data_IF_600653975712
#
_entry.id   IF_600653975712
#
_cell.length_a   1.000
_cell.length_b   1.000
_cell.length_c   1.000
_cell.angle_alpha   90.00
_cell.angle_beta   90.00
_cell.angle_gamma   90.00
#
_symmetry.space_group_name_H-M   'P 1'
#
loop_
_entity.id
_entity.type
_entity.pdbx_description
1 polymer ?
#
# COMPACT_ATOMS: atom_id res chain seq x y z
N UNK A 1 3.19 18.58 -31.50
CA UNK A 1 1.94 17.74 -32.37
C UNK A 1 0.82 17.59 -31.33
N UNK A 2 1.37 16.72 -30.26
CA UNK A 2 0.31 16.99 -29.24
C UNK A 2 -0.75 17.70 -28.91
N UNK A 3 -0.12 19.04 -28.46
CA UNK A 3 -0.34 20.20 -28.08
C UNK A 3 -1.22 20.79 -28.75
N UNK A 4 -0.65 20.70 -30.41
CA UNK A 4 -1.74 21.18 -31.58
C UNK A 4 -3.16 20.14 -31.94
N UNK A 5 -2.70 18.98 -31.28
CA UNK A 5 -4.11 18.18 -31.08
C UNK A 5 -5.25 18.16 -30.24
N UNK A 6 -4.57 18.58 -29.14
CA UNK A 6 -5.16 18.93 -28.03
C UNK A 6 -6.07 20.21 -28.20
N UNK A 7 -5.26 21.21 -28.72
CA UNK A 7 -5.95 22.54 -28.88
C UNK A 7 -7.33 22.56 -30.27
N UNK A 8 -6.83 21.47 -31.19
CA UNK A 8 -7.54 21.24 -32.21
C UNK A 8 -9.00 20.91 -31.45
N UNK A 9 -8.84 19.61 -30.94
CA UNK A 9 -9.74 18.86 -30.03
C UNK A 9 -10.35 19.55 -29.56
N UNK A 10 -9.89 20.91 -28.73
CA UNK A 10 -11.06 21.64 -27.44
C UNK A 10 -11.51 22.50 -28.12
N UNK A 11 -11.14 23.15 -29.68
CA UNK A 11 -12.05 24.43 -30.24
C UNK A 11 -13.19 23.60 -30.87
N UNK A 12 -13.46 21.72 -30.71
CA UNK A 12 -14.46 21.47 -31.59
C UNK A 12 -15.22 20.85 -30.63
N UNK A 13 -15.04 20.87 -29.47
CA UNK A 13 -15.44 20.45 -28.38
C UNK A 13 -16.72 21.85 -27.46
N UNK A 14 -16.11 22.58 -28.29
CA UNK A 14 -16.53 24.15 -27.68
C UNK A 14 -17.77 23.93 -28.25
N UNK A 15 -19.04 24.20 -27.62
CA UNK A 15 -20.70 24.94 -28.15
C UNK A 15 -20.70 25.59 -29.19
N UNK A 16 -20.90 25.99 -30.14
CA UNK A 16 -21.24 27.11 -30.48
C UNK A 16 -22.39 27.93 -30.41
N UNK A 17 -22.62 28.69 -30.28
CA UNK A 17 -24.12 29.45 -29.60
C UNK A 17 -24.19 31.31 -30.53
N UNK A 18 -25.29 31.60 -30.28
CA UNK A 18 -25.83 32.30 -31.26
C UNK A 18 -25.49 32.51 -32.68
N UNK A 19 -25.84 31.42 -33.73
CA UNK A 19 -25.35 31.79 -35.03
C UNK A 19 -23.71 31.48 -35.17
N UNK A 20 -22.90 30.59 -34.61
CA UNK A 20 -21.64 30.32 -34.47
C UNK A 20 -20.38 31.71 -34.17
N UNK A 21 -21.22 32.90 -33.43
CA UNK A 21 -20.64 34.62 -33.08
C UNK A 21 -19.93 33.79 -31.64
N UNK A 22 -21.13 32.76 -31.17
CA UNK A 22 -20.29 32.66 -29.32
C UNK A 22 -19.87 31.43 -29.55
N UNK A 23 -18.39 31.14 -28.74
CA UNK A 23 -17.98 30.29 -28.25
C UNK A 23 -18.16 30.05 -26.91
N UNK A 24 -18.57 28.80 -26.80
CA UNK A 24 -18.54 28.34 -24.88
C UNK A 24 -17.70 27.29 -24.35
N UNK A 25 -17.07 27.35 -24.58
CA UNK A 25 -15.62 26.36 -23.51
C UNK A 25 -16.42 26.23 -21.76
N UNK A 26 -16.47 24.81 -21.91
CA UNK A 26 -16.72 24.19 -20.20
C UNK A 26 -15.29 23.52 -20.07
N UNK A 27 -14.46 23.58 -18.59
CA UNK A 27 -13.60 23.59 -18.09
C UNK A 27 -13.65 22.65 -16.74
N UNK A 28 -12.81 22.31 -15.97
CA UNK A 28 -12.68 22.04 -14.38
C UNK A 28 -10.90 22.68 -14.13
N UNK A 29 -10.90 23.35 -13.01
CA UNK A 29 -9.80 23.87 -12.28
C UNK A 29 -9.95 23.90 -11.49
N UNK A 30 -8.34 23.58 -11.02
CA UNK A 30 -8.30 22.89 -9.12
C UNK A 30 -8.62 24.52 -8.20
N UNK A 31 -9.39 24.09 -7.24
CA UNK A 31 -10.14 25.07 -6.44
C UNK A 31 -8.51 25.97 -6.01
N UNK A 32 -7.56 25.49 -6.31
CA UNK A 32 -6.32 26.24 -5.82
C UNK A 32 -5.96 27.49 -6.54
N UNK A 33 -6.30 27.06 -7.57
CA UNK A 33 -5.60 27.67 -8.83
C UNK A 33 -6.67 28.68 -9.54
N UNK A 34 -8.21 28.30 -9.00
CA UNK A 34 -9.17 28.83 -9.44
C UNK A 34 -8.98 30.67 -9.40
N UNK A 35 -8.43 31.53 -8.40
CA UNK A 35 -8.28 32.49 -8.43
C UNK A 35 -7.09 33.60 -9.17
N UNK A 36 -5.74 32.51 -9.54
CA UNK A 36 -4.72 32.85 -10.34
C UNK A 36 -5.21 32.79 -11.70
N UNK A 37 -6.57 30.91 -12.01
CA UNK A 37 -7.19 31.64 -13.45
C UNK A 37 -8.32 32.68 -13.44
N UNK A 38 -9.17 32.79 -12.62
CA UNK A 38 -9.69 33.84 -12.91
C UNK A 38 -9.42 35.26 -13.61
N UNK A 39 -8.38 35.75 -12.59
CA UNK A 39 -7.19 36.78 -12.70
C UNK A 39 -6.67 36.93 -14.49
N UNK A 40 -6.39 35.73 -14.34
CA UNK A 40 -5.93 35.62 -16.02
C UNK A 40 -6.53 35.40 -17.36
N UNK A 41 -7.90 35.12 -16.85
CA UNK A 41 -9.46 35.41 -17.52
C UNK A 41 -9.76 37.23 -17.53
N UNK A 42 -9.90 37.58 -16.37
CA UNK A 42 -10.22 39.06 -16.86
C UNK A 42 -8.93 39.62 -17.55
N UNK A 43 -7.60 39.92 -16.77
CA UNK A 43 -6.49 40.45 -17.48
C UNK A 43 -6.81 40.33 -19.36
N UNK A 44 -6.89 39.18 -19.97
CA UNK A 44 -7.43 38.55 -20.84
C UNK A 44 -8.82 39.27 -21.43
N UNK A 45 -9.56 39.43 -21.21
CA UNK A 45 -10.81 40.14 -21.75
C UNK A 45 -11.76 38.89 -21.85
N UNK A 46 -11.66 37.73 -21.54
CA UNK A 46 -12.62 36.53 -21.61
C UNK A 46 -13.86 37.04 -20.54
N UNK A 47 -14.86 36.92 -21.10
CA UNK A 47 -16.26 36.42 -19.92
C UNK A 47 -16.04 35.12 -19.23
N UNK A 48 -16.08 34.74 -17.81
CA UNK A 48 -16.25 33.39 -17.68
C UNK A 48 -17.49 33.78 -16.36
N UNK A 49 -17.97 32.48 -15.73
CA UNK A 49 -18.97 32.33 -15.19
C UNK A 49 -18.90 30.74 -14.65
N UNK A 50 -18.43 31.11 -12.85
CA UNK A 50 -18.62 29.54 -12.45
C UNK A 50 -19.73 28.90 -11.92
N UNK A 51 -19.66 27.58 -12.81
CA UNK A 51 -21.12 26.78 -13.04
C UNK A 51 -21.11 25.77 -11.60
N UNK A 52 -21.72 25.87 -10.42
CA UNK A 52 -21.86 24.68 -9.99
C UNK A 52 -21.89 23.34 -10.44
N UNK A 53 -21.33 22.07 -10.45
CA UNK A 53 -21.71 20.95 -11.05
C UNK A 53 -22.08 19.94 -9.79
N UNK A 54 -22.65 18.51 -10.66
CA UNK A 54 -22.76 17.74 -9.85
C UNK A 54 -22.20 16.39 -10.07
N UNK A 55 -21.59 16.18 -8.49
CA UNK A 55 -20.14 14.58 -8.87
C UNK A 55 -20.89 13.35 -8.82
N UNK A 56 -22.64 13.44 -8.87
CA UNK A 56 -23.02 12.09 -9.39
C UNK A 56 -23.14 11.59 -10.69
N UNK A 57 -23.39 13.15 -11.43
CA UNK A 57 -23.54 12.85 -12.97
C UNK A 57 -22.45 13.45 -14.06
N UNK A 58 -21.77 14.47 -13.57
CA UNK A 58 -20.29 14.66 -13.91
C UNK A 58 -19.33 13.66 -13.68
N UNK A 59 -18.32 13.88 -14.65
CA UNK A 59 -16.94 13.09 -14.24
C UNK A 59 -15.82 13.79 -14.00
N UNK A 60 -16.13 15.00 -12.98
CA UNK A 60 -14.72 15.40 -12.39
C UNK A 60 -13.53 14.97 -12.03
N UNK A 61 -12.71 15.58 -12.94
CA UNK A 61 -11.37 14.70 -13.12
C UNK A 61 -10.25 15.68 -11.75
N UNK A 62 -9.46 14.45 -11.08
CA UNK A 62 -9.37 14.77 -10.04
C UNK A 62 -7.97 15.00 -9.66
N UNK A 63 -7.08 16.11 -8.89
CA UNK A 63 -5.76 15.71 -8.74
C UNK A 63 -5.59 15.48 -6.84
N UNK A 64 -4.88 14.75 -7.08
CA UNK A 64 -4.35 14.31 -5.29
C UNK A 64 -3.27 15.49 -5.00
N UNK A 65 -3.97 15.62 -3.59
CA UNK A 65 -2.95 16.47 -2.91
C UNK A 65 -2.49 16.03 -1.75
N UNK A 66 -1.45 15.36 -2.30
CA UNK A 66 -0.59 14.21 -1.00
C UNK A 66 0.78 15.09 -0.74
N UNK A 67 1.22 14.93 0.33
CA UNK A 67 2.74 14.93 1.23
C UNK A 67 3.71 14.22 -0.05
N UNK A 68 4.68 14.92 0.36
CA UNK A 68 5.93 14.08 -0.64
C UNK A 68 6.21 12.82 -0.59
N UNK A 69 5.86 12.78 0.88
CA UNK A 69 5.97 10.69 0.58
C UNK A 69 5.43 10.08 0.04
N UNK A 70 3.68 10.61 0.29
CA UNK A 70 2.84 9.98 -0.37
C UNK A 70 2.52 9.98 -1.66
N UNK A 71 3.14 11.20 -2.22
CA UNK A 71 3.28 11.33 -3.18
C UNK A 71 4.02 10.24 -4.94
N UNK A 72 5.45 10.08 -3.59
CA UNK A 72 5.24 8.58 -4.16
C UNK A 72 5.00 7.24 -4.39
N UNK A 73 4.39 7.67 -3.77
CA UNK A 73 3.22 6.07 -3.70
C UNK A 73 1.94 6.02 -4.74
N UNK A 74 1.26 7.52 -5.37
CA UNK A 74 0.78 7.97 -5.90
C UNK A 74 0.45 6.93 -7.64
N UNK A 75 1.77 6.35 -7.66
CA UNK A 75 1.84 5.32 -8.73
C UNK A 75 1.17 4.53 -8.61
N UNK A 76 1.40 3.71 -7.32
CA UNK A 76 0.65 2.51 -6.82
C UNK A 76 -0.71 2.64 -7.03
N UNK A 77 -1.68 3.43 -6.32
CA UNK A 77 -2.94 4.04 -6.20
C UNK A 77 -3.33 4.14 -7.79
N UNK A 78 -2.85 4.72 -8.69
CA UNK A 78 -2.67 4.58 -10.13
C UNK A 78 -2.55 3.37 -10.98
N UNK A 79 -1.98 2.51 -10.56
CA UNK A 79 -1.77 1.38 -11.02
C UNK A 79 -3.51 0.36 -10.99
N UNK A 80 -4.07 0.53 -9.78
CA UNK A 80 -5.25 0.39 -10.08
C UNK A 80 -6.79 1.33 -10.18
N UNK A 81 -6.34 2.09 -9.57
CA UNK A 81 -7.13 3.25 -10.01
C UNK A 81 -7.27 4.34 -9.10
N UNK A 82 -7.54 5.53 -9.74
CA UNK A 82 -7.78 7.02 -9.61
C UNK A 82 -9.25 6.68 -8.45
N UNK A 83 -9.34 7.26 -6.69
CA UNK A 83 -10.31 7.58 -6.06
C UNK A 83 -11.39 8.11 -7.13
N UNK A 84 -12.79 7.69 -6.68
CA UNK A 84 -13.50 9.07 -7.10
C UNK A 84 -13.74 10.28 -6.21
N UNK A 85 -14.12 11.41 -6.96
CA UNK A 85 -14.22 12.72 -6.59
C UNK A 85 -15.17 12.71 -4.52
N UNK A 86 -16.28 11.69 -4.64
CA UNK A 86 -16.70 12.01 -3.63
C UNK A 86 -16.09 10.76 -2.26
N UNK A 87 -14.78 10.18 -2.73
CA UNK A 87 -13.61 9.04 -2.34
C UNK A 87 -13.03 10.06 -1.57
N UNK A 88 -12.75 9.17 -0.46
CA UNK A 88 -11.22 9.80 0.41
C UNK A 88 -10.18 9.33 -0.29
N UNK A 89 -8.68 10.02 -0.51
CA UNK A 89 -7.34 9.55 -1.08
C UNK A 89 -6.67 9.07 0.18
N UNK A 90 -6.70 7.21 0.27
CA UNK A 90 -6.40 6.32 0.72
C UNK A 90 -4.62 6.40 0.64
N UNK A 91 -4.39 6.73 -0.12
CA UNK A 91 -2.71 6.72 -0.51
C UNK A 91 -1.66 7.10 0.84
N UNK A 92 -1.74 7.94 1.61
CA UNK A 92 -1.06 8.26 3.14
C UNK A 92 -1.51 7.20 3.84
N UNK A 93 -2.08 6.49 3.91
CA UNK A 93 -2.08 5.44 4.87
C UNK A 93 -1.61 4.42 4.39
N UNK A 94 -2.47 3.94 2.88
CA UNK A 94 -1.58 2.62 2.22
C UNK A 94 -0.11 2.80 1.96
N UNK A 95 0.72 4.02 1.61
CA UNK A 95 1.87 4.13 1.95
C UNK A 95 2.97 3.33 2.63
N UNK A 96 3.00 3.38 4.34
CA UNK A 96 3.67 2.84 4.91
C UNK A 96 3.99 1.42 5.19
N UNK A 97 2.19 0.94 5.15
CA UNK A 97 1.86 -0.64 5.24
C UNK A 97 2.73 -1.20 3.64
N UNK A 98 2.39 -0.53 2.72
CA UNK A 98 3.20 -0.74 1.55
C UNK A 98 4.91 -0.88 1.52
N UNK A 99 5.54 -0.22 2.22
CA UNK A 99 6.55 0.21 2.15
C UNK A 99 7.27 -0.85 3.15
N UNK A 100 6.42 -1.28 4.16
CA UNK A 100 6.42 -2.37 5.08
C UNK A 100 6.41 -3.99 4.66
N UNK A 101 5.24 -4.20 4.30
CA UNK A 101 5.11 -5.08 3.92
C UNK A 101 6.35 -5.59 2.15
N UNK A 102 6.60 -4.49 1.88
CA UNK A 102 7.72 -4.39 0.84
C UNK A 102 8.94 -5.16 1.36
N UNK A 103 9.61 -4.16 2.32
CA UNK A 103 10.48 -5.01 3.18
C UNK A 103 10.28 -5.77 3.76
N UNK A 104 9.04 -6.47 4.29
CA UNK A 104 9.17 -7.91 4.66
C UNK A 104 9.49 -9.03 3.53
N UNK A 105 8.38 -8.75 2.56
CA UNK A 105 9.00 -9.60 1.27
C UNK A 105 10.55 -9.88 0.73
N UNK A 106 11.24 -8.31 0.95
CA UNK A 106 12.30 -8.36 0.13
C UNK A 106 13.56 -9.26 1.22
N UNK A 107 12.83 -9.29 2.64
CA UNK A 107 13.51 -10.02 3.87
C UNK A 107 15.30 -9.51 3.97
N UNK A 108 15.47 -8.70 3.10
CA UNK A 108 17.44 -8.53 3.40
C UNK A 108 17.63 -7.30 3.09
N UNK A 109 18.78 -6.92 4.08
CA UNK A 109 19.22 -5.58 4.90
C UNK A 109 20.17 -5.37 3.13
N UNK A 110 20.85 -6.08 3.09
CA UNK A 110 22.00 -5.90 1.43
C UNK A 110 20.98 -5.50 0.19
N UNK A 111 20.40 -6.04 0.26
CA UNK A 111 19.57 -5.72 -1.00
C UNK A 111 18.45 -4.79 -1.20
N UNK A 112 18.01 -4.24 0.27
CA UNK A 112 17.21 -3.46 0.08
C UNK A 112 18.43 -1.77 0.49
N UNK A 113 19.55 -1.56 0.68
CA UNK A 113 20.64 -0.82 0.71
C UNK A 113 21.03 -0.25 -0.98
N UNK A 114 20.95 -1.71 -1.61
CA UNK A 114 21.53 -1.94 -3.22
C UNK A 114 20.24 -0.89 -3.92
N UNK A 115 19.13 -1.32 -3.71
CA UNK A 115 18.18 -0.81 -4.18
C UNK A 115 17.77 0.74 -3.86
N UNK A 116 18.21 1.32 -2.60
CA UNK A 116 18.15 2.58 -2.34
C UNK A 116 19.37 3.26 -3.01
N UNK A 117 20.45 3.21 -3.17
CA UNK A 117 21.80 3.42 -4.21
C UNK A 117 21.49 3.47 -5.57
N UNK A 118 20.50 2.39 -5.88
CA UNK A 118 21.05 2.70 -7.42
C UNK A 118 19.91 3.92 -7.35
N UNK A 119 18.72 3.69 -7.04
CA UNK A 119 17.68 4.76 -6.95
C UNK A 119 18.13 6.35 -6.63
N UNK A 120 18.95 6.25 -5.74
CA UNK A 120 19.35 7.40 -5.32
C UNK A 120 20.12 8.23 -6.34
N UNK A 121 21.24 6.89 -7.07
CA UNK A 121 22.38 7.11 -8.05
C UNK A 121 21.62 8.09 -9.38
N UNK A 122 20.56 6.98 -9.76
CA UNK A 122 19.81 7.47 -10.96
C UNK A 122 19.13 9.12 -10.40
N UNK A 123 18.32 9.04 -9.39
CA UNK A 123 17.67 10.64 -9.12
C UNK A 123 18.43 11.88 -9.16
N UNK A 124 20.07 11.11 -8.42
CA UNK A 124 20.48 12.92 -8.12
C UNK A 124 21.57 12.84 -10.14
N UNK A 125 21.40 12.02 -10.96
CA UNK A 125 21.87 12.11 -11.97
C UNK A 125 20.36 13.03 -13.39
N UNK A 126 19.38 12.39 -12.61
CA UNK A 126 17.94 12.95 -13.80
C UNK A 126 18.19 14.51 -13.83
N UNK A 127 18.08 14.85 -14.71
CA UNK A 127 18.17 16.30 -14.59
C UNK A 127 16.69 16.49 -15.83
N UNK A 128 16.00 17.49 -15.08
CA UNK A 128 14.43 17.42 -15.23
C UNK A 128 13.33 16.60 -16.08
N UNK A 129 13.19 15.63 -15.49
CA UNK A 129 12.25 14.34 -15.49
C UNK A 129 11.47 13.74 -14.22
N UNK A 130 10.19 13.49 -14.10
CA UNK A 130 9.57 13.21 -13.27
C UNK A 130 10.33 12.11 -12.41
N UNK A 131 10.55 12.43 -11.29
CA UNK A 131 11.44 11.40 -10.51
C UNK A 131 10.79 10.57 -9.43
N UNK A 132 9.14 10.46 -9.42
CA UNK A 132 8.45 9.74 -8.56
C UNK A 132 8.85 8.39 -8.24
N UNK A 133 8.72 7.82 -9.32
CA UNK A 133 9.14 6.26 -9.74
C UNK A 133 10.84 6.35 -8.29
N UNK A 134 11.79 6.78 -8.89
CA UNK A 134 12.76 7.25 -8.08
C UNK A 134 12.91 7.14 -6.75
N UNK A 135 11.96 7.90 -6.57
CA UNK A 135 11.54 8.47 -5.17
C UNK A 135 11.08 7.50 -4.50
N UNK A 136 10.21 6.75 -5.38
CA UNK A 136 9.63 5.53 -4.43
C UNK A 136 10.43 3.85 -4.37
N UNK A 137 11.50 4.15 -5.55
CA UNK A 137 12.64 2.96 -5.18
C UNK A 137 13.03 3.41 -3.51
N UNK A 138 13.58 4.53 -3.66
CA UNK A 138 14.29 4.91 -2.62
C UNK A 138 13.39 4.63 -1.59
N UNK A 139 12.34 4.78 -1.15
CA UNK A 139 11.32 4.73 -0.16
C UNK A 139 11.37 3.56 -0.03
N UNK A 140 11.19 2.46 -0.69
CA UNK A 140 11.04 1.05 -0.61
C UNK A 140 12.09 0.53 -0.60
N UNK A 141 13.15 0.57 -1.00
CA UNK A 141 15.23 0.26 -0.61
C UNK A 141 15.55 0.52 0.85
N UNK A 142 14.68 2.22 1.43
CA UNK A 142 15.00 2.40 2.85
C UNK A 142 14.04 1.56 3.92
N UNK A 143 13.13 1.32 3.14
CA UNK A 143 12.16 0.41 4.15
C UNK A 143 12.24 -0.80 3.97
N UNK A 144 12.80 -1.78 3.36
CA UNK A 144 13.80 -2.92 2.84
C UNK A 144 15.01 -2.96 3.70
N UNK A 145 16.16 -2.00 4.01
CA UNK A 145 17.01 -1.76 4.79
C UNK A 145 16.97 -2.00 6.22
N UNK A 146 15.62 -1.39 6.79
CA UNK A 146 15.37 -1.06 8.36
C UNK A 146 14.27 -2.64 8.50
N UNK A 147 13.40 -3.15 7.62
CA UNK A 147 13.24 -4.28 7.93
C UNK A 147 14.06 -5.66 7.61
N UNK A 148 14.92 -5.76 6.69
CA UNK A 148 15.60 -6.40 6.42
C UNK A 148 16.59 -6.23 7.74
N UNK A 149 17.21 -5.88 8.27
CA UNK A 149 18.37 -5.17 9.12
C UNK A 149 17.62 -6.11 10.78
N UNK A 150 16.03 -5.62 10.84
CA UNK A 150 15.57 -6.22 11.82
C UNK A 150 15.15 -7.54 11.88
N UNK A 151 15.05 -8.04 10.84
CA UNK A 151 15.18 -10.08 10.23
C UNK A 151 16.59 -10.22 10.54
N UNK A 152 17.31 -9.52 10.75
CA UNK A 152 18.60 -9.79 10.49
C UNK A 152 19.37 -10.57 9.13
N UNK A 153 18.88 -9.75 8.56
CA UNK A 153 19.47 -10.74 6.95
C UNK A 153 20.25 -9.92 6.23
N UNK A 154 21.64 -9.86 5.36
CA UNK A 154 22.19 -9.07 4.90
C UNK A 154 22.95 -9.94 3.63
N UNK A 155 22.44 -9.82 2.58
CA UNK A 155 23.22 -10.55 1.32
C UNK A 155 23.31 -12.25 1.55
N UNK A 156 22.21 -12.43 2.44
CA UNK A 156 21.88 -14.16 2.99
C UNK A 156 22.90 -14.41 3.72
N UNK A 157 23.53 -13.65 4.50
CA UNK A 157 24.43 -13.78 5.65
C UNK A 157 23.21 -13.91 7.05
N UNK A 158 22.70 -14.47 7.66
CA UNK A 158 22.35 -14.18 8.93
C UNK A 158 22.95 -13.68 10.10
N UNK A 159 22.48 -12.60 10.88
CA UNK A 159 23.24 -11.76 11.64
C UNK A 159 23.06 -12.26 12.92
N UNK A 160 23.45 -12.37 13.88
CA UNK A 160 23.91 -12.93 15.45
C UNK A 160 22.66 -12.80 15.96
N UNK A 161 21.89 -11.69 16.26
CA UNK A 161 20.41 -11.67 16.58
C UNK A 161 19.46 -12.34 16.08
N UNK A 162 19.19 -12.56 15.09
CA UNK A 162 18.09 -13.09 13.94
C UNK A 162 18.13 -14.61 14.92
N UNK A 163 19.24 -15.38 15.11
CA UNK A 163 19.11 -16.60 16.20
C UNK A 163 18.80 -16.78 17.39
N UNK A 164 18.38 -15.20 18.06
CA UNK A 164 17.56 -15.22 19.81
C UNK A 164 16.80 -15.25 20.24
N UNK A 165 16.48 -16.15 20.40
CA UNK A 165 14.71 -16.82 20.83
C UNK A 165 14.53 -15.48 21.62
N UNK A 166 14.63 -14.76 22.33
CA UNK A 166 14.27 -13.50 23.20
C UNK A 166 14.17 -12.32 22.23
N UNK A 167 14.58 -12.18 21.14
CA UNK A 167 14.40 -10.96 19.96
C UNK A 167 12.72 -11.16 19.11
N UNK A 168 12.54 -10.01 19.59
CA UNK A 168 10.83 -10.04 19.06
C UNK A 168 10.79 -10.61 17.47
N UNK A 169 11.53 -10.06 16.41
CA UNK A 169 11.81 -10.07 15.25
C UNK A 169 12.61 -11.51 14.75
N UNK A 170 12.67 -12.37 15.18
CA UNK A 170 13.32 -13.73 15.38
C UNK A 170 12.34 -13.98 14.65
N UNK A 171 12.64 -15.30 13.62
CA UNK A 171 12.51 -16.17 12.36
C UNK A 171 10.82 -16.68 12.49
N UNK A 172 10.66 -17.30 13.84
CA UNK A 172 9.74 -18.14 14.34
C UNK A 172 8.44 -17.11 14.79
N UNK A 173 8.46 -15.90 15.39
CA UNK A 173 7.63 -14.93 15.63
C UNK A 173 7.36 -14.08 14.38
N UNK A 174 8.14 -13.80 13.06
CA UNK A 174 7.94 -12.77 12.00
C UNK A 174 6.69 -13.25 11.59
N UNK A 175 6.36 -14.57 11.02
CA UNK A 175 5.17 -15.06 10.67
C UNK A 175 3.69 -14.36 11.51
N UNK A 176 4.02 -14.40 12.56
CA UNK A 176 3.11 -13.86 13.59
C UNK A 176 2.90 -12.43 13.69
N UNK A 177 4.10 -11.14 13.05
CA UNK A 177 4.20 -10.45 12.95
C UNK A 177 3.40 -9.76 11.72
N UNK A 178 3.47 -10.89 10.46
CA UNK A 178 3.05 -10.31 9.35
C UNK A 178 1.90 -10.60 9.11
N UNK A 179 1.25 -11.26 10.28
CA UNK A 179 -0.53 -11.53 10.30
C UNK A 179 -1.03 -10.38 11.25
N UNK A 180 -0.09 -10.06 12.38
CA UNK A 180 -1.09 -8.91 13.29
C UNK A 180 -0.72 -7.99 12.42
N UNK A 181 0.09 -7.32 11.59
CA UNK A 181 -0.03 -6.08 10.61
C UNK A 181 -0.91 -6.19 9.65
N UNK A 182 -0.98 -7.49 8.93
CA UNK A 182 -1.94 -7.58 8.50
C UNK A 182 -3.62 -7.43 8.75
N UNK A 183 -3.93 -7.79 9.69
CA UNK A 183 -4.61 -7.37 10.61
C UNK A 183 -5.13 -5.95 11.24
N UNK A 184 -3.95 -5.50 11.07
CA UNK A 184 -4.11 -3.86 12.08
C UNK A 184 -4.46 -3.50 10.33
N UNK A 185 -3.87 -3.35 9.62
CA UNK A 185 -4.37 -2.99 8.09
C UNK A 185 -6.22 -3.17 7.67
N UNK A 186 -6.16 -4.43 7.22
CA UNK A 186 -7.49 -4.95 7.32
C UNK A 186 -8.62 -3.69 8.42
N UNK A 187 -8.39 -3.81 9.59
CA UNK A 187 -9.17 -3.33 10.53
C UNK A 187 -9.25 -1.54 10.06
N UNK A 188 -7.95 -1.02 9.56
CA UNK A 188 -8.14 0.28 9.42
C UNK A 188 -8.46 0.57 7.84
N UNK A 189 -9.32 -0.80 7.15
CA UNK A 189 -9.49 -0.71 6.07
C UNK A 189 -11.10 -0.63 6.45
N UNK A 190 -11.58 -1.39 7.22
CA UNK A 190 -13.14 -1.61 7.77
C UNK A 190 -13.47 -0.43 8.38
N UNK A 191 -12.69 0.09 9.03
CA UNK A 191 -12.75 1.66 10.08
C UNK A 191 -13.37 2.82 8.76
N UNK A 192 -12.51 2.83 7.88
CA UNK A 192 -12.18 3.98 6.65
C UNK A 192 -14.20 3.35 5.84
N UNK A 193 -13.85 2.51 5.61
CA UNK A 193 -15.12 2.06 4.74
C UNK A 193 -16.58 2.28 5.42
N UNK A 194 -16.77 1.93 6.92
CA UNK A 194 -16.96 2.04 7.73
C UNK A 194 -17.82 3.80 7.43
N UNK A 195 -16.65 4.95 7.83
CA UNK A 195 -16.30 6.20 8.00
C UNK A 195 -17.08 6.94 6.52
N UNK A 196 -16.75 6.65 5.59
CA UNK A 196 -17.17 6.44 4.04
C UNK A 196 -18.53 6.40 3.85
N UNK A 197 -19.08 5.38 4.47
CA UNK A 197 -20.74 4.60 4.81
C UNK A 197 -21.17 5.49 5.18
N UNK A 198 -20.50 6.26 6.48
CA UNK A 198 -21.40 7.48 7.33
C UNK A 198 -21.42 8.53 6.27
N UNK A 199 -20.18 8.96 5.94
CA UNK A 199 -20.13 10.00 5.02
C UNK A 199 -21.65 10.32 3.81
N UNK A 200 -21.11 9.32 3.15
CA UNK A 200 -22.37 8.69 2.26
C UNK A 200 -24.22 8.90 2.22
N UNK A 201 -24.34 7.65 3.00
CA UNK A 201 -25.53 7.55 3.64
C UNK A 201 -26.29 7.79 5.08
N UNK A 202 -25.17 8.48 6.36
CA UNK A 202 -25.54 9.14 7.03
C UNK A 202 -25.11 7.99 8.15
N UNK A 203 -25.00 8.37 9.41
CA UNK A 203 -24.37 7.76 10.33
C UNK A 203 -25.03 6.62 10.67
N UNK A 204 -26.12 6.51 10.70
CA UNK A 204 -27.34 5.26 11.35
C UNK A 204 -26.58 4.09 10.34
N UNK A 205 -26.18 3.91 8.80
CA UNK A 205 -25.71 2.89 8.27
C UNK A 205 -24.23 2.44 8.19
N UNK A 206 -23.69 3.26 9.14
CA UNK A 206 -22.22 2.91 9.40
C UNK A 206 -21.82 2.15 10.92
N UNK A 207 -22.81 2.17 11.92
CA UNK A 207 -22.73 1.61 12.61
C UNK A 207 -23.09 0.44 13.18
N UNK A 208 -23.20 -0.89 11.99
CA UNK A 208 -22.76 -1.89 12.17
C UNK A 208 -21.19 -2.24 11.74
N UNK A 209 -20.47 -1.39 10.75
CA UNK A 209 -19.14 -1.45 10.95
C UNK A 209 -18.02 -0.80 11.63
N UNK A 210 -18.61 0.33 12.22
CA UNK A 210 -18.18 0.36 13.67
C UNK A 210 -18.11 -0.84 14.54
N UNK A 211 -19.34 -1.14 14.63
CA UNK A 211 -19.48 -2.32 15.52
C UNK A 211 -18.88 -3.76 14.87
N UNK A 212 -18.71 -3.95 13.94
CA UNK A 212 -17.53 -4.96 13.33
C UNK A 212 -16.30 -4.29 13.85
N UNK A 213 -15.40 -3.07 13.56
CA UNK A 213 -14.01 -3.13 13.98
C UNK A 213 -13.97 -2.85 15.55
N UNK A 214 -14.80 -2.41 16.26
CA UNK A 214 -14.85 -2.40 17.85
C UNK A 214 -14.52 -3.61 18.34
N UNK A 215 -15.58 -4.83 17.98
CA UNK A 215 -15.66 -6.33 17.93
C UNK A 215 -14.08 -6.88 17.68
N UNK A 216 -13.37 -6.57 16.92
CA UNK A 216 -12.55 -7.34 16.18
C UNK A 216 -11.46 -6.69 17.16
N UNK A 217 -11.28 -5.39 17.60
CA UNK A 217 -9.91 -4.85 18.37
C UNK A 217 -10.51 -5.13 19.84
N UNK A 218 -11.88 -5.27 20.27
CA UNK A 218 -11.67 -5.81 21.77
C UNK A 218 -11.58 -7.62 21.67
N UNK A 219 -11.76 -8.28 20.51
CA UNK A 219 -11.37 -10.02 20.80
C UNK A 219 -9.87 -9.83 20.49
N UNK A 220 -9.34 -8.68 19.85
CA UNK A 220 -7.79 -8.72 19.41
C UNK A 220 -7.08 -8.56 20.78
N UNK A 221 -7.58 -7.56 21.57
CA UNK A 221 -6.92 -7.05 22.53
C UNK A 221 -6.89 -8.23 24.02
N UNK A 222 -8.19 -8.84 23.84
CA UNK A 222 -8.66 -9.89 24.87
C UNK A 222 -7.46 -11.04 24.60
N UNK A 223 -7.04 -11.54 23.60
CA UNK A 223 -6.67 -12.42 22.48
C UNK A 223 -5.35 -12.10 23.27
N UNK A 224 -4.41 -11.05 22.83
CA UNK A 224 -3.18 -10.43 22.10
C UNK A 224 -1.98 -9.99 23.53
N UNK A 225 -2.67 -8.90 24.28
CA UNK A 225 -2.15 -8.90 25.38
C UNK A 225 -1.98 -9.97 26.37
N UNK A 226 -2.66 -10.55 26.89
CA UNK A 226 -1.92 -11.71 27.93
C UNK A 226 -1.04 -12.64 27.39
N UNK A 227 -0.61 -12.97 25.68
CA UNK A 227 0.51 -13.46 25.27
C UNK A 227 1.72 -12.99 25.12
N UNK A 228 1.25 -11.58 25.26
CA UNK A 228 2.36 -10.52 25.38
C UNK A 228 3.03 -10.38 27.01
N UNK A 229 2.22 -11.01 27.56
CA UNK A 229 2.73 -10.71 29.06
C UNK A 229 2.72 -9.78 29.43
N UNK A 230 1.51 -8.88 29.17
CA UNK A 230 0.67 -7.59 29.74
C UNK A 230 0.06 -8.31 30.48
N UNK A 231 -0.42 -8.88 31.76
CA UNK A 231 -1.79 -8.63 32.45
C UNK A 231 -2.81 -7.69 32.42
N UNK A 232 -4.02 -7.79 31.91
CA UNK A 232 -4.98 -6.73 32.37
C UNK A 232 -5.51 -6.83 33.35
N UNK A 233 -5.84 -5.52 34.11
CA UNK A 233 -6.46 -5.35 35.33
C UNK A 233 -8.01 -6.16 34.97
N UNK A 234 -8.86 -7.22 35.81
CA UNK A 234 -9.82 -8.08 35.81
C UNK A 234 -10.82 -7.08 35.39
N UNK A 235 -11.24 -5.49 35.59
CA UNK A 235 -12.22 -4.56 35.48
C UNK A 235 -12.13 -4.28 34.25
N UNK A 236 -10.86 -3.90 33.46
CA UNK A 236 -10.83 -3.86 32.15
C UNK A 236 -10.88 -5.33 30.87
N UNK A 237 -10.88 -5.96 31.68
CA UNK A 237 -11.18 -7.17 30.98
C UNK A 237 -12.56 -7.82 30.58
N UNK A 238 -13.57 -7.09 31.77
CA UNK A 238 -14.83 -7.59 31.54
C UNK A 238 -15.41 -6.11 31.16
N UNK A 239 -14.75 -5.00 31.02
CA UNK A 239 -15.16 -3.67 30.17
C UNK A 239 -15.02 -4.28 28.69
N UNK A 240 -14.02 -4.88 28.05
CA UNK A 240 -13.93 -5.52 26.58
C UNK A 240 -14.56 -6.38 26.43
N UNK A 241 -15.03 -7.34 27.74
CA UNK A 241 -16.29 -8.07 26.91
C UNK A 241 -17.73 -7.80 26.82
N UNK A 242 -17.73 -6.57 27.63
CA UNK A 242 -19.13 -5.95 27.58
C UNK A 242 -18.98 -5.12 26.45
N UNK A 243 -17.74 -4.16 26.05
CA UNK A 243 -17.71 -3.93 24.53
C UNK A 243 -17.86 -5.26 23.22
N UNK A 244 -17.60 -5.93 23.80
CA UNK A 244 -17.44 -6.99 22.65
C UNK A 244 -18.90 -7.63 22.65
N UNK A 245 -19.67 -7.69 23.56
CA UNK A 245 -21.14 -8.58 23.40
C UNK A 245 -21.88 -6.94 22.73
N UNK A 246 -21.65 -5.79 23.36
CA UNK A 246 -22.73 -4.77 22.60
C UNK A 246 -22.71 -4.93 21.12
N UNK A 247 -21.23 -5.15 20.85
CA UNK A 247 -20.65 -5.11 19.24
C UNK A 247 -21.24 -5.80 18.55
N UNK A 248 -21.60 -6.87 18.94
CA UNK A 248 -22.21 -8.03 18.53
C UNK A 248 -23.69 -7.97 18.17
N UNK A 249 -24.11 -7.45 19.38
CA UNK A 249 -25.77 -7.55 19.50
C UNK A 249 -26.19 -5.74 18.08
N UNK A 250 -25.15 -5.07 17.93
CA UNK A 250 -25.58 -3.88 17.40
C UNK A 250 -25.19 -4.55 15.66
N UNK A 251 -24.38 -5.26 15.56
CA UNK A 251 -23.88 -6.16 14.18
C UNK A 251 -25.05 -6.88 13.75
N UNK A 252 -25.53 -7.46 14.79
CA UNK A 252 -26.66 -8.44 14.26
C UNK A 252 -28.15 -7.74 14.05
N UNK A 253 -28.54 -6.64 14.76
CA UNK A 253 -29.99 -5.99 14.88
C UNK A 253 -29.84 -4.98 13.91
N UNK A 254 -28.71 -4.24 13.69
CA UNK A 254 -28.78 -2.87 12.71
C UNK A 254 -27.60 -3.18 11.76
N UNK A 255 -28.20 -4.27 11.38
CA UNK A 255 -26.93 -4.09 10.10
C UNK A 255 -28.25 -3.04 8.54
N UNK A 256 -29.24 -3.52 8.95
CA UNK A 256 -29.81 -2.55 8.12
C UNK A 256 -31.22 -1.82 8.53
N UNK A 257 -30.71 -0.46 8.88
CA UNK A 257 -31.70 0.29 9.60
C UNK A 257 -33.14 0.46 8.45
N UNK A 258 -33.82 0.21 9.02
CA UNK A 258 -35.15 0.32 8.47
C UNK A 258 -36.21 -0.60 8.07
N UNK A 259 -35.59 -1.87 8.36
CA UNK A 259 -35.76 -2.95 7.55
C UNK A 259 -36.63 -4.12 8.97
N UNK A 260 -37.38 -4.86 8.95
CA UNK A 260 -37.77 -5.41 10.05
C UNK A 260 -36.72 -6.31 11.02
N UNK A 261 -37.00 -6.58 12.28
CA UNK A 261 -36.10 -7.22 13.21
C UNK A 261 -34.92 -8.53 12.67
N UNK A 262 -36.55 -9.20 12.06
CA UNK A 262 -36.15 -10.81 11.83
C UNK A 262 -35.70 -10.57 10.25
N UNK A 263 -35.59 -9.54 9.59
CA UNK A 263 -34.53 -9.57 8.04
C UNK A 263 -32.94 -9.35 8.58
N UNK A 264 -33.15 -7.88 10.05
CA UNK A 264 -32.19 -7.35 10.04
C UNK A 264 -31.05 -8.83 10.85
N UNK A 265 -31.69 -9.79 11.99
CA UNK A 265 -30.82 -10.38 12.17
C UNK A 265 -30.65 -11.74 11.36
N UNK A 266 -31.10 -12.44 10.52
CA UNK A 266 -30.82 -12.98 9.01
C UNK A 266 -29.63 -12.25 8.38
N UNK A 267 -29.58 -11.44 7.59
CA UNK A 267 -28.57 -10.53 7.32
C UNK A 267 -27.27 -10.18 8.39
N UNK A 268 -27.57 -9.85 9.40
CA UNK A 268 -26.51 -9.84 10.27
C UNK A 268 -25.95 -11.31 10.34
N UNK A 269 -26.56 -12.44 10.51
CA UNK A 269 -25.80 -13.75 10.34
C UNK A 269 -25.22 -13.79 9.02
N UNK A 270 -25.35 -13.30 7.70
CA UNK A 270 -25.23 -13.53 6.62
C UNK A 270 -23.49 -12.73 6.48
N UNK A 271 -23.80 -11.56 6.85
CA UNK A 271 -22.29 -10.45 7.46
C UNK A 271 -21.62 -11.32 8.30
N UNK A 272 -22.02 -12.01 9.20
CA UNK A 272 -20.98 -12.52 10.06
C UNK A 272 -20.03 -13.69 9.33
N UNK A 273 -21.06 -14.28 8.61
CA UNK A 273 -20.51 -15.35 7.84
C UNK A 273 -19.05 -15.07 6.89
N UNK A 274 -20.08 -13.79 6.44
CA UNK A 274 -19.12 -13.12 5.28
C UNK A 274 -17.63 -12.62 5.40
N UNK A 275 -18.15 -11.54 7.02
CA UNK A 275 -16.25 -11.14 7.73
C UNK A 275 -15.66 -12.00 8.18
N UNK A 276 -16.00 -13.43 8.93
CA UNK A 276 -15.23 -14.35 9.38
C UNK A 276 -14.48 -14.54 8.35
N UNK A 277 -15.23 -14.94 7.46
CA UNK A 277 -14.41 -16.05 6.52
C UNK A 277 -13.68 -15.27 5.83
N UNK A 278 -13.99 -13.99 4.99
CA UNK A 278 -13.43 -13.08 4.51
C UNK A 278 -11.64 -12.81 5.13
N UNK A 279 -12.25 -12.45 7.17
CA UNK A 279 -11.01 -12.07 7.07
C UNK A 279 -9.97 -13.62 7.83
N UNK A 280 -10.31 -15.22 7.81
CA UNK A 280 -9.84 -15.95 7.77
C UNK A 280 -8.91 -16.16 6.46
N UNK A 281 -9.32 -15.79 5.27
CA UNK A 281 -8.62 -15.83 4.14
C UNK A 281 -7.68 -14.66 3.45
N UNK A 282 -8.17 -13.65 4.34
CA UNK A 282 -7.24 -11.84 4.09
C UNK A 282 -5.88 -12.17 5.01
N UNK A 283 -6.52 -12.71 6.51
CA UNK A 283 -5.25 -13.23 7.25
C UNK A 283 -4.22 -13.98 7.07
N UNK A 284 -4.30 -15.68 6.22
CA UNK A 284 -3.51 -16.25 5.14
C UNK A 284 -3.05 -15.72 4.53
N UNK A 285 -3.86 -14.77 3.70
CA UNK A 285 -3.27 -13.70 2.68
C UNK A 285 -1.66 -13.30 2.88
N UNK A 286 -1.47 -12.90 4.38
CA UNK A 286 -0.50 -11.89 4.82
C UNK A 286 0.91 -13.27 5.35
N UNK A 287 0.41 -14.26 5.56
CA UNK A 287 1.67 -15.02 5.92
C UNK A 287 2.69 -15.28 4.32
N UNK A 288 2.01 -14.68 3.22
CA UNK A 288 2.85 -14.96 2.27
C UNK A 288 3.84 -14.18 2.44
N UNK A 289 3.98 -12.66 3.01
CA UNK A 289 4.70 -12.09 3.33
C UNK A 289 6.42 -12.58 3.04
N UNK A 290 5.86 -13.33 4.37
CA UNK A 290 6.85 -13.68 5.55
C UNK A 290 7.71 -14.65 5.02
N UNK A 291 6.88 -15.85 3.99
CA UNK A 291 7.43 -16.91 3.14
C UNK A 291 8.04 -16.38 2.18
N UNK A 292 8.09 -15.60 1.39
CA UNK A 292 8.85 -15.31 0.46
C UNK A 292 9.80 -14.33 0.79
N UNK A 293 10.01 -13.57 2.27
CA UNK A 293 10.56 -13.14 2.41
C UNK A 293 11.40 -14.35 3.34
N UNK A 294 11.63 -14.83 3.62
CA UNK A 294 12.60 -16.43 4.14
C UNK A 294 13.18 -17.07 2.72
N UNK A 295 11.99 -17.27 1.66
CA UNK A 295 13.09 -17.70 0.73
C UNK A 295 13.82 -17.52 0.27
N UNK A 296 13.74 -15.71 0.05
CA UNK A 296 14.44 -15.18 -0.70
C UNK A 296 16.18 -14.92 0.63
N UNK A 297 15.84 -14.88 1.78
CA UNK A 297 17.21 -15.43 2.76
C UNK A 297 17.89 -16.21 2.64
N UNK A 298 16.88 -17.25 2.32
CA UNK A 298 17.52 -18.97 2.13
C UNK A 298 18.04 -19.13 1.22
N UNK A 299 17.66 -18.41 -0.45
CA UNK A 299 18.25 -18.86 -1.50
C UNK A 299 19.61 -17.85 -1.51
N UNK A 300 19.86 -16.94 -0.75
CA UNK A 300 21.11 -16.03 -0.64
C UNK A 300 21.77 -16.64 0.01
N UNK A 301 21.64 -17.14 1.22
CA UNK A 301 22.92 -17.87 1.82
C UNK A 301 23.04 -19.76 1.35
N UNK A 302 22.55 -20.00 0.24
CA UNK A 302 22.59 -21.27 -0.45
C UNK A 302 23.63 -20.63 -1.45
N UNK A 303 23.39 -19.78 -2.24
CA UNK A 303 24.62 -19.17 -2.91
C UNK A 303 25.88 -18.98 -2.20
N UNK A 304 25.77 -18.16 -1.05
CA UNK A 304 27.38 -18.09 -0.42
C UNK A 304 27.65 -18.99 -0.01
N UNK A 305 27.17 -20.41 0.56
CA UNK A 305 27.61 -21.68 0.18
C UNK A 305 28.05 -22.70 -0.80
N UNK A 306 27.65 -22.20 -1.76
CA UNK A 306 27.71 -22.26 -2.86
C UNK A 306 29.10 -22.10 -3.64
N UNK A 307 29.17 -20.74 -3.40
CA UNK A 307 30.56 -19.92 -3.80
C UNK A 307 31.54 -20.36 -3.26
N UNK A 308 31.40 -20.39 -1.47
CA UNK A 308 32.29 -20.93 -1.03
C UNK A 308 33.28 -22.65 -1.26
N UNK A 309 31.99 -23.42 -1.40
CA UNK A 309 32.31 -24.87 -1.90
C UNK A 309 33.61 -24.63 -3.26
N UNK A 310 33.35 -23.28 -4.26
CA UNK A 310 34.05 -23.66 -5.20
C UNK A 310 35.71 -23.05 -4.54
N UNK A 311 36.05 -22.55 -3.79
CA UNK A 311 37.09 -22.26 -2.93
C UNK A 311 38.36 -23.94 -2.54
N UNK A 312 39.26 -24.09 -2.78
CA UNK A 312 39.98 -24.90 -1.95
C UNK A 312 39.87 -24.40 -0.46
N UNK A 313 39.95 -25.67 0.10
CA UNK A 313 39.92 -25.41 2.08
C UNK A 313 41.36 -25.19 1.95
N UNK A 314 41.58 -24.44 3.30
CA UNK A 314 43.00 -23.93 3.82
C UNK A 314 43.24 -24.79 4.35
N UNK A 315 44.27 -25.25 3.70
CA UNK A 315 45.68 -26.54 4.27
C UNK A 315 45.44 -27.76 3.28
N UNK A 316 44.33 -27.81 2.23
CA UNK A 316 44.44 -28.95 1.09
C UNK A 316 45.81 -29.52 0.33
N UNK A 317 46.88 -28.53 0.39
CA UNK A 317 48.20 -28.90 -0.38
C UNK A 317 47.47 -28.10 -1.53
N UNK A 318 46.53 -27.68 -2.21
CA UNK A 318 46.14 -27.48 -2.89
C UNK A 318 47.09 -26.21 -4.29
N UNK A 319 47.26 -25.83 -5.60
CA UNK A 319 48.08 -25.37 -5.81
C UNK A 319 47.72 -23.54 -5.61
N UNK A 320 48.73 -22.66 -6.08
CA UNK A 320 48.23 -21.07 -6.05
C UNK A 320 47.17 -20.81 -7.26
N UNK A 321 47.15 -21.63 -8.19
CA UNK A 321 46.55 -21.44 -9.87
C UNK A 321 45.16 -22.03 -9.11
N UNK A 322 44.75 -22.71 -8.19
CA UNK A 322 43.96 -23.53 -8.02
C UNK A 322 42.98 -22.52 -7.14
N UNK A 323 43.42 -22.53 -6.12
CA UNK A 323 43.09 -20.90 -5.64
C UNK A 323 42.26 -19.52 -6.15
N UNK A 324 43.01 -19.54 -7.02
CA UNK A 324 42.80 -18.24 -7.79
C UNK A 324 41.57 -18.54 -9.19
N UNK A 325 41.75 -19.76 -9.36
CA UNK A 325 40.47 -19.90 -9.72
C UNK A 325 38.99 -20.21 -9.08
N UNK A 326 39.61 -20.98 -7.79
CA UNK A 326 38.07 -21.09 -6.94
C UNK A 326 37.93 -19.42 -6.56
N UNK A 327 38.51 -18.73 -6.34
CA UNK A 327 37.94 -17.31 -5.88
C UNK A 327 37.37 -16.44 -7.30
N UNK A 328 37.93 -16.63 -8.41
CA UNK A 328 37.11 -16.58 -9.59
C UNK A 328 35.76 -16.84 -9.81
N UNK A 329 35.70 -18.49 -9.37
CA UNK A 329 34.41 -19.10 -9.63
C UNK A 329 33.73 -18.53 -8.87
N UNK A 330 34.32 -18.80 -7.33
CA UNK A 330 33.20 -17.50 -6.43
C UNK A 330 32.78 -16.69 -6.44
N UNK A 331 33.19 -15.78 -7.10
CA UNK A 331 32.82 -14.75 -7.39
C UNK A 331 32.28 -14.55 -8.68
N UNK A 332 31.93 -15.14 -9.28
CA UNK A 332 31.26 -15.77 -10.17
C UNK A 332 29.54 -16.21 -9.81
N UNK A 333 29.86 -16.89 -8.72
CA UNK A 333 28.74 -17.68 -8.47
C UNK A 333 27.52 -16.39 -7.43
N UNK A 334 28.87 -15.86 -6.94
CA UNK A 334 27.99 -14.55 -5.88
C UNK A 334 26.95 -13.84 -6.87
N UNK A 335 28.07 -13.27 -7.84
CA UNK A 335 27.41 -12.19 -8.75
C UNK A 335 26.03 -12.66 -9.82
N UNK A 336 26.10 -13.83 -10.13
CA UNK A 336 25.08 -14.24 -10.75
C UNK A 336 24.00 -14.63 -9.83
N UNK A 337 24.40 -15.52 -8.30
CA UNK A 337 23.65 -16.12 -8.11
C UNK A 337 22.22 -14.78 -6.83
N UNK A 338 23.52 -13.82 -6.10
CA UNK A 338 22.62 -12.78 -5.79
C UNK A 338 21.97 -11.85 -6.91
N UNK A 339 22.49 -11.63 -8.63
CA UNK A 339 21.73 -10.98 -9.36
C UNK A 339 20.64 -11.51 -9.58
N UNK A 340 20.12 -12.59 -9.45
CA UNK A 340 18.72 -13.57 -9.83
C UNK A 340 18.61 -13.04 -8.99
N UNK A 341 18.74 -13.63 -7.70
CA UNK A 341 17.88 -13.86 -6.34
C UNK A 341 17.05 -12.46 -6.03
N UNK A 342 18.05 -11.15 -6.27
CA UNK A 342 17.59 -9.89 -6.18
C UNK A 342 16.39 -9.59 -7.05
N UNK A 343 16.64 -9.99 -8.66
CA UNK A 343 15.62 -9.59 -9.11
C UNK A 343 14.34 -10.77 -9.13
N UNK A 344 14.59 -12.08 -8.67
CA UNK A 344 12.85 -12.52 -8.45
C UNK A 344 12.66 -11.69 -6.85
N UNK A 345 13.44 -11.23 -6.01
CA UNK A 345 13.38 -10.95 -4.80
C UNK A 345 12.08 -9.54 -4.38
N UNK A 346 12.93 -8.46 -6.08
CA UNK A 346 12.73 -7.17 -6.55
C UNK A 346 10.38 -7.39 -6.84
N UNK A 347 10.49 -8.38 -7.78
CA UNK A 347 9.40 -8.99 -8.19
C UNK A 347 8.29 -8.87 -7.09
N UNK A 348 8.44 -10.17 -6.56
CA UNK A 348 7.67 -10.83 -5.37
C UNK A 348 7.39 -9.70 -4.72
N UNK A 349 8.49 -8.87 -3.87
CA UNK A 349 8.41 -7.74 -2.75
C UNK A 349 7.62 -6.44 -3.07
N UNK A 350 7.13 -6.60 -4.82
CA UNK A 350 6.43 -5.32 -5.37
C UNK A 350 4.82 -6.10 -5.80
N UNK A 351 4.91 -7.17 -6.57
CA UNK A 351 3.44 -7.77 -6.45
C UNK A 351 2.67 -8.28 -5.79
N UNK A 352 3.27 -8.95 -4.06
CA UNK A 352 3.03 -9.14 -3.34
C UNK A 352 1.88 -8.00 -1.89
N UNK A 353 2.45 -7.13 -2.37
CA UNK A 353 1.95 -5.67 -1.44
C UNK A 353 0.98 -5.42 -2.42
N UNK A 354 0.97 -5.11 -3.65
CA UNK A 354 0.36 -4.56 -4.41
C UNK A 354 -0.85 -5.53 -4.68
N UNK A 355 -0.94 -6.89 -4.03
CA UNK A 355 -2.14 -7.62 -4.28
C UNK A 355 -3.04 -7.29 -2.92
N UNK A 356 -2.18 -7.65 -1.68
CA UNK A 356 -2.66 -7.39 -0.76
C UNK A 356 -3.54 -6.35 -0.49
N UNK A 357 -3.19 -4.82 -1.33
CA UNK A 357 -3.45 -3.77 -0.91
C UNK A 357 -4.75 -3.61 -2.30
N UNK A 358 -4.54 -4.05 -3.25
CA UNK A 358 -5.72 -4.17 -4.23
C UNK A 358 -6.73 -5.29 -3.77
N UNK A 359 -6.64 -6.26 -3.24
CA UNK A 359 -7.82 -7.22 -3.26
C UNK A 359 -8.16 -6.98 -1.91
N UNK A 360 -7.08 -7.35 -0.65
CA UNK A 360 -7.66 -7.43 1.02
C UNK A 360 -8.08 -6.28 1.34
N UNK A 361 -6.89 -5.04 1.16
CA UNK A 361 -7.37 -3.78 1.70
C UNK A 361 -8.65 -2.85 1.00
N UNK A 362 -8.66 -2.95 -0.47
CA UNK A 362 -9.41 -1.92 -0.96
C UNK A 362 -10.89 -2.40 -0.97
N UNK A 363 -10.72 -3.85 -0.92
CA UNK A 363 -12.39 -4.44 -0.56
C UNK A 363 -12.81 -4.54 0.46
N UNK A 364 -11.63 -4.14 1.77
CA UNK A 364 -12.38 -3.99 3.01
C UNK A 364 -12.74 -2.38 3.18
N UNK A 365 -12.40 -1.54 2.87
CA UNK A 365 -11.94 -0.18 2.59
C UNK A 365 -13.80 0.39 1.51
N UNK A 366 -13.86 -0.89 0.48
CA UNK A 366 -14.88 -0.50 -0.10
C UNK A 366 -14.75 0.49 -0.61
N UNK A 367 -13.48 0.65 -1.40
CA UNK A 367 -13.28 1.58 -2.49
C UNK A 367 -12.97 1.02 -3.97
N UNK A 368 -14.20 2.14 -4.35
CA UNK A 368 -14.53 2.06 -5.68
C UNK A 368 -13.67 2.29 -7.09
N UNK A 369 -13.20 3.29 -7.02
CA UNK A 369 -12.37 3.72 -7.86
C UNK A 369 -13.13 4.70 -8.77
N UNK A 370 -12.02 4.89 -10.56
CA UNK A 370 -12.80 5.26 -11.71
C UNK A 370 -12.97 6.63 -11.70
N UNK A 371 -12.13 7.40 -10.75
CA UNK A 371 -12.01 8.69 -10.99
C UNK A 371 -10.76 8.94 -12.81
N UNK A 372 -11.26 9.95 -12.81
CA UNK A 372 -10.53 10.64 -13.97
C UNK A 372 -9.30 11.74 -13.20
N UNK A 373 -7.88 11.38 -13.98
CA UNK A 373 -6.98 11.94 -13.68
C UNK A 373 -7.03 13.14 -14.22
N UNK A 374 -6.53 14.36 -13.61
CA UNK A 374 -6.37 15.71 -14.14
C UNK A 374 -5.40 16.42 -14.82
N UNK A 375 -5.56 16.08 -15.91
CA UNK A 375 -4.92 16.77 -17.32
C UNK A 375 -4.68 18.16 -17.80
N UNK A 376 -4.11 18.76 -17.29
CA UNK A 376 -4.26 20.36 -17.76
C UNK A 376 -3.61 20.44 -18.77
N UNK A 377 -4.26 21.58 -19.80
CA UNK A 377 -3.93 22.03 -21.19
C UNK A 377 -2.97 23.05 -20.54
N UNK A 378 -1.77 22.19 -20.98
CA UNK A 378 0.09 23.38 -20.78
C UNK A 378 0.82 22.99 -22.04
N UNK A 379 0.89 24.21 -22.02
CA UNK A 379 2.29 24.40 -23.53
C UNK A 379 3.37 24.48 -23.00
N UNK A 380 3.65 23.05 -23.66
CA UNK A 380 4.90 22.28 -23.30
C UNK A 380 6.19 23.03 -24.20
#
# INVERSE_FOLDING_TARGET
LENRFTFGRTRLQGERLADEKLLLLEGFVPTDDAPAFEAALEEAGYYFRQVDFDPETERVPIQLKNNAFARCFEFITGLFSLPNYQEIDQTYLIAPFFMLFFGMCFGDAGYGLLLFAVCTYFRLRSKGGDTSLLGLGQWLGGGAFVVGLLMGGIFGIELPWAHNKAYIFNQDNMMMISVIIGLVQILLGKAIGAYKKGLQKGWRHSLAGYAWVLLLVAVGLIYALPKASITLPQSVTYILYGIAGLSVLVAFFYNSPGKNPFINFGSGLWSTYETASGLLGDSLSYIRLFAIGLTGGILGSVFNQLAMSCVPEAGSGASVFSYIIGWVMALLVLLFGHGINFGIAMIGAFVHPLRLTFVEYYKNSEFEGGGKPYTPFTRK
#
